data_IF_524298816580
#
_entry.id   IF_524298816580
#
_cell.length_a   1.000
_cell.length_b   1.000
_cell.length_c   1.000
_cell.angle_alpha   90.00
_cell.angle_beta   90.00
_cell.angle_gamma   90.00
#
_symmetry.space_group_name_H-M   'P 1'
#
loop_
_entity.id
_entity.type
_entity.pdbx_description
1 polymer ?
#
# COMPACT_ATOMS: atom_id res chain seq x y z
N UNK A 1 -28.27 10.88 -28.84
CA UNK A 1 -28.04 9.73 -29.79
C UNK A 1 -26.67 8.95 -29.70
N UNK A 2 -26.30 8.43 -28.38
CA UNK A 2 -26.75 7.24 -28.33
C UNK A 2 -26.57 6.14 -29.25
N UNK A 3 -25.14 5.31 -28.53
CA UNK A 3 -24.32 4.11 -29.48
C UNK A 3 -23.42 3.08 -28.06
N UNK A 4 -24.81 2.70 -27.51
CA UNK A 4 -24.66 1.30 -26.74
C UNK A 4 -23.75 0.64 -27.53
N UNK A 5 -22.67 -0.33 -26.51
CA UNK A 5 -22.06 -1.73 -27.06
C UNK A 5 -21.62 -2.14 -26.36
N UNK A 6 -22.24 -2.54 -25.01
CA UNK A 6 -22.60 -4.43 -24.90
C UNK A 6 -21.58 -5.13 -24.57
N UNK A 7 -22.49 -5.68 -23.19
CA UNK A 7 -21.58 -7.27 -22.63
C UNK A 7 -21.22 -7.92 -23.10
N UNK A 8 -19.53 -8.38 -23.04
CA UNK A 8 -19.57 -9.81 -23.59
C UNK A 8 -19.12 -10.53 -22.39
N UNK A 9 -20.07 -11.84 -22.42
CA UNK A 9 -20.27 -12.45 -21.33
C UNK A 9 -19.70 -13.62 -21.97
N UNK A 10 -18.90 -14.53 -20.53
CA UNK A 10 -18.05 -15.45 -20.61
C UNK A 10 -18.49 -16.87 -21.36
N UNK A 11 -18.37 -16.62 -22.53
CA UNK A 11 -18.33 -17.92 -23.16
C UNK A 11 -18.06 -18.30 -24.80
N UNK A 12 -16.09 -18.28 -24.74
CA UNK A 12 -15.69 -18.74 -26.53
C UNK A 12 -14.20 -18.78 -26.67
N UNK A 13 -13.73 -19.85 -25.01
CA UNK A 13 -12.05 -20.11 -25.09
C UNK A 13 -12.37 -21.32 -25.55
N UNK A 14 -12.51 -22.15 -26.91
CA UNK A 14 -12.49 -22.90 -27.44
C UNK A 14 -11.75 -22.58 -29.12
N UNK A 15 -11.04 -22.61 -29.72
CA UNK A 15 -10.71 -22.95 -31.06
C UNK A 15 -9.85 -21.82 -31.57
N UNK A 16 -8.67 -21.68 -31.54
CA UNK A 16 -7.65 -20.75 -32.12
C UNK A 16 -6.36 -21.13 -32.94
N UNK A 17 -5.33 -21.63 -33.84
CA UNK A 17 -4.55 -21.99 -34.18
C UNK A 17 -3.52 -21.74 -33.49
N UNK A 18 -1.94 -22.34 -33.24
CA UNK A 18 -0.80 -22.70 -32.71
C UNK A 18 0.32 -21.40 -33.49
N UNK A 19 0.06 -20.99 -34.79
CA UNK A 19 0.42 -20.29 -35.95
C UNK A 19 0.97 -18.76 -35.12
N UNK A 20 -0.06 -18.46 -34.32
CA UNK A 20 0.04 -16.39 -33.47
C UNK A 20 0.62 -16.75 -32.10
N UNK A 21 2.07 -17.49 -32.24
CA UNK A 21 3.22 -17.46 -31.40
C UNK A 21 4.56 -16.91 -32.36
N UNK A 22 4.67 -15.74 -32.44
CA UNK A 22 6.03 -15.20 -32.88
C UNK A 22 5.56 -13.78 -33.66
N UNK A 23 5.00 -12.83 -33.27
CA UNK A 23 6.01 -11.28 -33.82
C UNK A 23 6.42 -10.49 -32.49
N UNK A 24 7.27 -11.04 -31.68
CA UNK A 24 7.86 -9.80 -30.74
C UNK A 24 8.91 -9.15 -31.86
N UNK A 25 8.88 -7.80 -30.73
CA UNK A 25 9.48 -6.61 -31.75
C UNK A 25 9.35 -6.15 -32.80
N UNK A 26 8.74 -4.67 -31.98
CA UNK A 26 8.71 -3.36 -32.66
C UNK A 26 9.07 -2.71 -31.34
N UNK A 27 9.87 -1.95 -30.81
CA UNK A 27 9.97 -1.02 -29.42
C UNK A 27 9.51 0.28 -30.84
N UNK A 28 8.66 0.88 -30.69
CA UNK A 28 8.70 2.21 -30.57
C UNK A 28 7.09 3.14 -30.66
N UNK A 29 6.46 1.79 -29.89
CA UNK A 29 5.02 2.52 -29.54
C UNK A 29 4.72 2.46 -27.89
N UNK A 30 5.35 2.13 -26.76
CA UNK A 30 5.88 2.04 -25.70
C UNK A 30 5.10 2.91 -25.00
N UNK A 31 4.83 4.65 -25.03
CA UNK A 31 4.57 5.00 -24.06
C UNK A 31 3.10 5.57 -23.77
N UNK A 32 2.77 5.68 -25.84
CA UNK A 32 0.86 5.61 -25.19
C UNK A 32 0.28 4.46 -24.72
N UNK A 33 0.57 3.43 -25.11
CA UNK A 33 0.24 2.37 -24.55
C UNK A 33 0.00 2.25 -23.01
N UNK A 34 1.42 2.33 -22.22
CA UNK A 34 1.64 1.97 -20.96
C UNK A 34 0.83 3.70 -20.23
N UNK A 35 0.69 4.72 -20.92
CA UNK A 35 -0.27 5.70 -20.46
C UNK A 35 -1.88 5.24 -20.43
N UNK A 36 -1.85 4.66 -21.61
CA UNK A 36 -3.66 4.50 -21.17
C UNK A 36 -3.71 3.41 -20.27
N UNK A 37 -2.62 2.17 -20.23
CA UNK A 37 -2.80 1.10 -19.03
C UNK A 37 -3.13 1.72 -17.44
N UNK A 38 -1.85 2.51 -17.65
CA UNK A 38 -2.26 3.71 -16.05
C UNK A 38 -3.44 4.37 -15.79
N UNK A 39 -3.97 5.35 -16.74
CA UNK A 39 -4.82 5.77 -16.68
C UNK A 39 -6.76 4.53 -16.12
N UNK A 40 -6.46 3.93 -17.12
CA UNK A 40 -7.01 2.63 -16.65
C UNK A 40 -7.42 2.19 -15.15
N UNK A 41 -6.01 1.62 -14.69
CA UNK A 41 -5.61 1.43 -13.47
C UNK A 41 -6.56 2.52 -11.94
N UNK A 42 -5.45 3.35 -12.54
CA UNK A 42 -6.05 4.53 -11.71
C UNK A 42 -7.81 4.63 -11.21
N UNK A 43 -8.67 4.80 -12.59
CA UNK A 43 -9.72 4.62 -12.92
C UNK A 43 -10.27 3.29 -12.05
N UNK A 44 -9.72 2.29 -12.31
CA UNK A 44 -10.17 0.78 -11.41
C UNK A 44 -9.81 1.37 -10.01
N UNK A 45 -8.66 2.22 -9.14
CA UNK A 45 -8.73 2.39 -8.19
C UNK A 45 -9.58 3.14 -7.14
N UNK A 46 -9.69 4.59 -7.94
CA UNK A 46 -10.95 5.10 -7.67
C UNK A 46 -12.00 4.83 -7.39
N UNK A 47 -12.23 4.17 -8.71
CA UNK A 47 -13.99 3.04 -8.55
C UNK A 47 -13.56 2.39 -7.55
N UNK A 48 -12.43 1.67 -6.66
CA UNK A 48 -12.77 0.87 -5.67
C UNK A 48 -12.91 1.71 -4.59
N UNK A 49 -12.70 3.14 -3.98
CA UNK A 49 -12.50 3.78 -3.41
C UNK A 49 -13.69 4.76 -3.10
N UNK A 50 -14.27 5.23 -3.94
CA UNK A 50 -15.25 6.35 -4.55
C UNK A 50 -16.89 5.77 -3.62
N UNK A 51 -17.28 4.48 -3.49
CA UNK A 51 -18.31 3.76 -3.10
C UNK A 51 -18.49 4.40 -1.66
N UNK A 52 -19.70 4.70 -1.13
CA UNK A 52 -20.00 5.22 0.30
C UNK A 52 -19.91 4.43 1.11
N UNK A 53 -20.15 3.34 0.89
CA UNK A 53 -19.53 2.27 1.83
C UNK A 53 -18.16 1.66 1.61
N UNK A 54 -17.20 2.42 1.38
CA UNK A 54 -15.47 2.34 1.20
C UNK A 54 -15.34 3.03 2.84
N UNK A 55 -15.02 2.34 3.79
CA UNK A 55 -14.59 2.38 5.10
C UNK A 55 -13.29 3.62 5.52
N UNK A 56 -12.69 3.28 4.62
CA UNK A 56 -11.51 4.13 5.36
C UNK A 56 -12.02 6.00 4.48
N UNK A 57 -12.06 6.88 5.86
CA UNK A 57 -12.22 8.30 5.36
C UNK A 57 -10.92 9.09 5.01
N UNK A 58 -9.51 8.82 5.58
CA UNK A 58 -8.73 9.07 4.87
C UNK A 58 -8.46 8.88 3.60
N UNK A 59 -8.38 8.06 3.36
CA UNK A 59 -8.42 7.17 1.49
C UNK A 59 -9.62 8.14 0.65
N UNK A 60 -10.89 8.49 1.34
CA UNK A 60 -12.12 9.09 0.37
C UNK A 60 -11.34 11.07 0.61
N UNK A 61 -10.88 10.91 1.33
CA UNK A 61 -10.41 12.64 1.45
C UNK A 61 -9.34 13.12 0.61
N UNK A 62 -8.01 11.62 0.55
CA UNK A 62 -7.26 12.03 -0.70
C UNK A 62 -8.02 11.83 -1.65
N UNK A 63 -8.49 11.16 -2.26
CA UNK A 63 -8.94 10.79 -3.57
C UNK A 63 -10.10 11.94 -3.77
N UNK A 64 -10.76 12.80 -2.54
CA UNK A 64 -11.84 14.21 -3.00
C UNK A 64 -10.67 15.38 -3.30
N UNK A 65 -9.55 15.56 -2.93
CA UNK A 65 -8.67 16.76 -2.63
C UNK A 65 -7.32 16.45 -3.92
N UNK A 66 -7.91 15.12 -4.49
CA UNK A 66 -6.30 14.97 -5.38
C UNK A 66 -5.04 14.71 -4.66
N UNK A 67 -5.13 14.39 -3.33
CA UNK A 67 -4.36 14.35 -2.21
C UNK A 67 -3.10 13.19 -2.60
N UNK A 68 -3.38 12.43 -3.89
CA UNK A 68 -2.28 11.64 -4.12
C UNK A 68 -1.30 11.53 -5.60
N UNK A 69 -0.70 10.33 -5.04
CA UNK A 69 0.21 10.00 -6.66
C UNK A 69 0.46 8.51 -6.42
N UNK A 70 -0.65 7.85 -8.06
CA UNK A 70 -0.07 6.50 -7.82
C UNK A 70 0.93 6.18 -8.88
N UNK A 71 1.65 5.16 -8.77
CA UNK A 71 2.49 4.71 -9.48
C UNK A 71 2.64 2.87 -9.45
N UNK A 72 3.19 2.84 -11.29
CA UNK A 72 2.72 1.13 -11.59
C UNK A 72 4.21 0.71 -11.90
N UNK A 73 4.22 -0.45 -11.14
CA UNK A 73 5.21 -1.43 -10.82
C UNK A 73 4.83 -3.20 -11.94
N UNK A 74 5.97 -3.84 -11.91
CA UNK A 74 6.15 -4.59 -12.49
C UNK A 74 5.99 -5.81 -11.28
N UNK A 75 6.33 -6.09 -10.45
CA UNK A 75 6.04 -7.28 -9.43
C UNK A 75 6.36 -7.02 -8.18
N UNK A 76 5.29 -7.35 -7.58
CA UNK A 76 5.48 -6.78 -5.82
C UNK A 76 6.45 -8.11 -5.28
N UNK A 77 7.78 -7.61 -4.94
CA UNK A 77 8.79 -7.80 -4.04
C UNK A 77 9.57 -8.13 -5.12
N UNK A 78 9.80 -7.92 -6.27
CA UNK A 78 10.87 -7.72 -6.98
C UNK A 78 12.07 -6.51 -7.16
N UNK A 79 13.27 -7.05 -6.82
CA UNK A 79 14.07 -5.48 -6.59
C UNK A 79 14.42 -4.27 -7.91
N UNK A 80 14.00 -5.21 -8.87
CA UNK A 80 13.97 -4.13 -9.95
C UNK A 80 12.49 -2.64 -9.68
N UNK A 81 11.28 -3.46 -9.49
CA UNK A 81 10.20 -2.89 -9.17
C UNK A 81 10.79 -1.72 -7.91
N UNK A 82 11.21 -2.13 -6.95
CA UNK A 82 11.80 -1.85 -5.78
C UNK A 82 12.48 -0.44 -6.07
N UNK A 83 13.25 -0.98 -6.73
CA UNK A 83 14.62 0.22 -7.08
C UNK A 83 13.59 1.80 -7.73
N UNK A 84 12.34 1.18 -8.37
CA UNK A 84 11.98 2.06 -9.00
C UNK A 84 10.84 2.59 -8.31
N UNK A 85 10.71 2.09 -7.48
CA UNK A 85 9.63 2.53 -6.37
C UNK A 85 10.67 3.36 -5.52
N UNK A 86 11.78 2.96 -4.89
CA UNK A 86 12.41 3.94 -3.81
C UNK A 86 12.56 5.54 -4.70
N UNK A 87 12.87 5.42 -5.72
CA UNK A 87 13.18 6.90 -6.56
C UNK A 87 11.72 7.63 -6.74
N UNK A 88 10.66 7.05 -6.98
CA UNK A 88 9.51 7.35 -6.80
C UNK A 88 8.83 8.18 -5.48
N UNK A 89 8.95 7.65 -4.50
CA UNK A 89 8.72 7.63 -3.03
C UNK A 89 9.14 8.32 -3.00
N UNK A 90 10.64 8.80 -2.85
CA UNK A 90 11.86 9.85 -2.99
C UNK A 90 11.19 11.44 -3.37
N UNK A 91 10.53 11.37 -4.85
CA UNK A 91 10.01 12.35 -5.40
C UNK A 91 8.58 12.70 -4.88
N UNK A 92 7.71 11.56 -4.06
CA UNK A 92 6.86 12.29 -3.87
C UNK A 92 6.69 12.89 -2.13
N UNK A 93 8.02 12.26 -1.52
CA UNK A 93 8.65 13.18 -0.28
C UNK A 93 8.22 14.63 -0.31
N UNK A 94 9.33 14.87 -1.71
CA UNK A 94 9.50 16.47 -2.08
C UNK A 94 8.14 16.47 -2.91
N UNK A 95 7.15 16.12 -2.97
CA UNK A 95 6.41 16.22 -4.24
C UNK A 95 5.68 17.47 -3.38
N UNK A 96 4.94 18.63 -3.97
CA UNK A 96 3.86 19.79 -3.60
C UNK A 96 2.28 19.09 -3.04
N UNK A 97 2.06 17.71 -3.72
CA UNK A 97 1.07 17.02 -3.14
C UNK A 97 1.20 16.33 -1.58
N UNK A 98 2.28 16.20 -0.90
CA UNK A 98 2.91 16.02 0.18
C UNK A 98 1.84 17.38 1.15
N UNK A 99 2.66 18.42 0.40
CA UNK A 99 2.26 19.51 1.49
C UNK A 99 0.99 20.09 1.62
N UNK A 100 -0.12 19.58 0.29
CA UNK A 100 -1.04 19.81 -0.54
C UNK A 100 -2.50 19.47 0.99
N UNK A 101 -1.75 18.12 1.72
CA UNK A 101 -2.89 17.52 2.77
C UNK A 101 -2.57 17.06 3.58
N UNK A 102 -3.20 16.47 4.58
CA UNK A 102 -2.80 15.71 5.89
C UNK A 102 -3.50 14.73 5.38
N UNK A 103 -3.99 14.45 4.38
CA UNK A 103 -4.36 12.84 3.79
C UNK A 103 -3.32 12.80 2.27
N UNK A 104 -2.19 13.46 2.25
CA UNK A 104 -1.34 12.92 1.27
C UNK A 104 -1.06 11.73 1.69
N UNK A 105 -0.82 11.06 0.25
CA UNK A 105 -0.99 9.27 -0.30
C UNK A 105 -0.25 9.05 -1.58
N UNK A 106 0.67 8.14 -1.03
CA UNK A 106 1.68 7.46 -2.46
C UNK A 106 1.30 6.28 -2.48
N UNK A 107 0.43 6.04 -3.48
CA UNK A 107 0.19 4.29 -4.52
C UNK A 107 1.07 4.07 -4.72
N UNK A 108 1.47 2.76 -4.60
CA UNK A 108 2.53 1.63 -5.24
C UNK A 108 1.11 0.61 -6.01
N UNK A 109 1.16 0.61 -7.23
CA UNK A 109 0.04 -0.60 -7.67
C UNK A 109 0.95 -1.75 -8.55
N UNK A 110 1.19 -2.74 -7.89
CA UNK A 110 1.30 -3.92 -9.04
C UNK A 110 1.16 -4.87 -9.85
N UNK A 111 2.12 -5.23 -10.93
CA UNK A 111 0.74 -5.95 -12.29
C UNK A 111 1.03 -7.36 -12.01
N UNK A 112 1.77 -7.89 -10.92
CA UNK A 112 1.87 -9.60 -10.22
C UNK A 112 2.67 -10.01 -9.00
N UNK A 113 2.41 -10.93 -8.63
CA UNK A 113 1.37 -11.77 -9.17
C UNK A 113 0.22 -11.38 -8.48
N UNK A 114 -1.37 -11.23 -9.44
CA UNK A 114 -2.58 -11.18 -8.86
C UNK A 114 -2.79 -11.96 -7.79
N UNK A 115 -2.83 -13.56 -7.93
CA UNK A 115 -3.62 -14.22 -7.66
C UNK A 115 -2.66 -14.68 -6.52
N UNK A 116 -2.66 -14.61 -5.25
CA UNK A 116 -1.79 -14.42 -3.72
C UNK A 116 -2.89 -15.00 -2.72
N UNK A 117 -2.64 -15.99 -1.76
CA UNK A 117 -2.94 -16.35 -0.27
C UNK A 117 -2.39 -15.11 0.61
N UNK A 118 -3.17 -13.96 1.76
CA UNK A 118 -2.68 -13.39 2.29
C UNK A 118 -1.22 -13.33 2.76
N UNK A 119 -0.68 -14.83 3.07
CA UNK A 119 0.30 -15.09 3.65
C UNK A 119 1.70 -14.67 2.78
N UNK A 120 1.18 -15.23 0.93
CA UNK A 120 2.06 -14.67 0.16
C UNK A 120 2.45 -13.49 -0.18
N UNK A 121 1.13 -12.34 -0.20
CA UNK A 121 1.30 -10.96 0.05
C UNK A 121 1.63 -10.74 0.67
N UNK A 122 1.98 -11.02 2.26
CA UNK A 122 2.65 -10.14 3.28
C UNK A 122 4.08 -10.74 3.06
N UNK A 123 4.65 -11.69 2.88
CA UNK A 123 5.88 -12.15 2.16
C UNK A 123 6.58 -11.42 1.60
N UNK A 124 5.78 -11.18 0.39
CA UNK A 124 5.94 -9.96 -0.61
C UNK A 124 6.30 -8.42 -0.46
N UNK A 125 5.54 -8.12 0.24
CA UNK A 125 5.20 -6.79 1.02
C UNK A 125 6.23 -6.56 1.67
N UNK A 126 6.76 -7.32 2.85
CA UNK A 126 8.08 -7.82 3.00
C UNK A 126 8.91 -7.59 3.10
N UNK A 127 9.03 -8.73 2.01
CA UNK A 127 10.50 -8.14 0.98
C UNK A 127 10.44 -6.63 0.42
N UNK A 128 9.91 -6.46 -0.25
CA UNK A 128 9.70 -5.33 -0.66
C UNK A 128 10.03 -3.97 0.27
N UNK A 129 9.91 -4.01 1.48
CA UNK A 129 10.54 -3.00 2.36
C UNK A 129 11.42 -3.23 3.31
N UNK A 130 11.98 -4.60 2.57
CA UNK A 130 13.02 -4.61 3.38
C UNK A 130 14.14 -4.05 1.79
N UNK A 131 13.93 -4.47 0.68
CA UNK A 131 14.58 -3.98 -0.34
C UNK A 131 14.62 -2.67 -0.35
N UNK A 132 13.47 -1.62 0.33
CA UNK A 132 13.23 -0.08 -0.17
C UNK A 132 14.40 0.13 1.22
N UNK A 133 14.41 -0.20 2.28
CA UNK A 133 15.47 -0.34 3.74
C UNK A 133 16.72 -0.14 2.72
N UNK A 134 17.14 -1.20 2.39
CA UNK A 134 18.51 -1.00 1.99
C UNK A 134 18.63 -0.36 0.72
N UNK A 135 17.89 0.09 0.15
CA UNK A 135 18.25 1.03 -1.15
C UNK A 135 18.13 2.61 0.51
N UNK A 136 17.58 2.97 1.30
CA UNK A 136 17.38 4.20 1.73
C UNK A 136 18.22 4.61 2.98
N UNK A 137 18.84 3.64 3.58
CA UNK A 137 19.52 3.15 4.59
C UNK A 137 21.01 4.01 4.17
N UNK A 138 21.42 4.07 2.31
CA UNK A 138 22.50 4.36 1.91
C UNK A 138 22.63 5.95 1.85
N UNK A 139 21.45 6.69 2.55
CA UNK A 139 21.20 8.30 2.36
C UNK A 139 20.22 8.51 3.65
N UNK A 140 19.81 8.19 4.14
CA UNK A 140 18.69 8.60 5.33
C UNK A 140 19.01 7.78 6.23
N UNK A 141 18.81 8.53 7.52
CA UNK A 141 18.63 7.59 8.78
C UNK A 141 17.23 7.44 9.03
N UNK A 142 17.27 6.17 9.84
CA UNK A 142 15.63 6.06 10.32
C UNK A 142 14.95 7.43 11.10
N UNK A 143 13.36 7.54 10.70
CA UNK A 143 12.74 8.87 11.52
C UNK A 143 12.94 8.56 13.11
N UNK A 144 13.58 9.54 13.42
CA UNK A 144 13.67 9.14 14.69
C UNK A 144 12.30 9.59 15.93
N UNK A 145 11.51 9.32 15.20
CA UNK A 145 10.03 9.59 16.01
C UNK A 145 9.46 8.21 16.01
N UNK A 146 10.37 7.29 15.57
CA UNK A 146 9.76 5.64 15.52
C UNK A 146 10.58 5.19 15.90
N UNK A 147 10.44 3.57 16.48
CA UNK A 147 10.94 2.64 16.10
C UNK A 147 11.53 1.74 14.84
N UNK A 148 12.80 1.81 15.06
CA UNK A 148 13.13 0.88 13.41
C UNK A 148 12.94 -1.02 13.98
N UNK A 149 12.73 -1.60 14.93
CA UNK A 149 12.68 -3.28 15.45
C UNK A 149 10.88 -3.31 14.99
N UNK A 150 10.82 -4.36 14.40
CA UNK A 150 9.51 -4.18 13.81
C UNK A 150 8.47 -5.43 14.82
N UNK A 151 9.23 -5.17 16.13
CA UNK A 151 8.38 -6.36 17.51
C UNK A 151 8.07 -4.96 18.06
N UNK A 152 8.64 -3.61 18.37
CA UNK A 152 7.99 -2.76 19.55
C UNK A 152 7.00 -1.73 19.04
N UNK A 153 5.81 -1.39 19.88
CA UNK A 153 4.78 -1.05 19.95
C UNK A 153 5.17 0.73 18.66
N UNK A 154 6.45 1.19 19.38
CA UNK A 154 6.55 2.64 18.52
C UNK A 154 6.93 2.29 16.82
N UNK A 155 6.82 0.96 16.48
CA UNK A 155 7.23 0.45 15.16
C UNK A 155 6.61 1.20 14.03
N UNK A 156 7.15 1.86 13.48
CA UNK A 156 6.55 2.79 11.60
C UNK A 156 7.80 2.33 11.01
N UNK A 157 7.36 2.06 9.87
CA UNK A 157 8.28 1.83 8.44
C UNK A 157 8.70 3.08 8.06
N UNK A 158 10.32 3.57 7.93
CA UNK A 158 10.74 4.50 7.38
C UNK A 158 11.67 4.67 6.28
N UNK A 159 11.17 5.67 5.42
CA UNK A 159 12.02 5.79 4.15
C UNK A 159 12.14 7.04 4.24
N UNK A 160 13.76 7.78 3.59
CA UNK A 160 13.53 9.22 2.83
C UNK A 160 13.69 10.12 4.77
N UNK A 161 14.06 9.59 5.74
CA UNK A 161 13.66 9.83 6.80
C UNK A 161 12.40 10.24 7.67
N UNK A 162 11.49 9.78 6.89
CA UNK A 162 9.96 9.63 7.55
C UNK A 162 9.31 8.61 7.40
N UNK A 163 8.42 7.98 8.35
CA UNK A 163 7.58 7.28 8.98
C UNK A 163 6.51 7.26 7.85
N UNK A 164 5.76 6.03 7.58
CA UNK A 164 5.00 6.18 6.82
C UNK A 164 3.88 5.02 7.70
N UNK A 165 2.30 4.84 7.48
CA UNK A 165 1.65 3.48 7.52
C UNK A 165 1.24 3.34 6.43
N UNK A 166 1.54 1.99 6.03
CA UNK A 166 1.25 1.62 5.12
C UNK A 166 0.15 0.38 4.84
N UNK A 167 -0.89 0.08 3.94
CA UNK A 167 -2.18 -0.18 3.97
C UNK A 167 -1.68 -1.15 2.82
N UNK A 168 -1.63 -2.46 2.94
CA UNK A 168 -1.24 -3.48 1.60
C UNK A 168 -2.79 -4.06 1.40
N UNK A 169 -3.09 -4.05 -0.12
CA UNK A 169 -4.14 -4.55 -0.82
C UNK A 169 -4.25 -5.61 -1.55
N UNK A 170 -5.02 -6.64 -1.39
CA UNK A 170 -4.79 -7.63 -2.92
C UNK A 170 -6.16 -8.80 -3.02
N UNK A 171 -6.08 -8.71 -4.00
CA UNK A 171 -7.35 -9.83 -4.48
C UNK A 171 -7.71 -10.93 -3.39
N UNK A 172 -7.02 -11.44 -2.92
CA UNK A 172 -7.15 -12.46 -1.91
C UNK A 172 -7.19 -11.93 -0.57
N UNK A 173 -7.53 -10.71 -0.01
CA UNK A 173 -7.53 -9.86 1.03
C UNK A 173 -9.24 -10.72 1.53
N UNK A 174 -8.85 -11.38 3.46
CA UNK A 174 -10.02 -11.51 3.77
C UNK A 174 -10.85 -10.51 4.24
N UNK A 175 -10.47 -8.81 4.15
CA UNK A 175 -11.15 -7.54 4.25
C UNK A 175 -11.55 -7.04 2.83
N UNK A 176 -12.87 -6.95 3.06
CA UNK A 176 -13.46 -6.78 1.69
C UNK A 176 -12.76 -4.65 0.84
N UNK A 177 -12.55 -4.41 1.76
CA UNK A 177 -11.81 -3.07 2.06
C UNK A 177 -10.59 -3.13 1.36
N UNK A 178 -9.78 -4.16 1.41
CA UNK A 178 -8.63 -4.22 1.24
C UNK A 178 -8.52 -5.04 -0.34
N UNK A 179 -9.52 -5.54 -0.70
CA UNK A 179 -10.03 -6.50 -1.79
C UNK A 179 -9.58 -6.04 -2.85
N UNK A 180 -8.22 -5.07 -3.22
CA UNK A 180 -8.52 -4.50 -4.35
C UNK A 180 -7.97 -5.40 -5.80
N UNK A 181 -7.81 -5.51 -6.96
CA UNK A 181 -8.30 -6.63 -8.02
C UNK A 181 -6.13 -6.83 -8.30
N UNK A 182 -5.33 -5.88 -8.03
CA UNK A 182 -4.09 -5.94 -7.91
C UNK A 182 -3.72 -5.98 -6.52
N UNK A 183 -2.14 -6.16 -6.57
CA UNK A 183 -1.20 -6.06 -5.48
C UNK A 183 -1.47 -4.72 -5.19
N UNK A 184 -1.45 -3.94 -4.05
CA UNK A 184 -0.96 -2.47 -3.97
C UNK A 184 -0.55 -2.40 -2.60
N UNK A 185 0.29 -1.25 -2.36
CA UNK A 185 1.44 -0.53 -1.41
C UNK A 185 0.21 0.44 -1.19
N UNK A 186 -0.33 1.40 0.32
CA UNK A 186 -0.45 2.75 0.20
C UNK A 186 0.48 3.30 1.00
N UNK A 187 1.23 4.31 1.07
CA UNK A 187 2.11 4.77 1.94
C UNK A 187 1.58 6.14 2.64
N UNK A 188 1.07 6.13 3.48
CA UNK A 188 0.48 7.65 4.31
C UNK A 188 1.45 7.86 5.58
N UNK A 189 1.58 8.92 4.99
CA UNK A 189 3.09 9.64 6.27
C UNK A 189 2.18 9.82 7.63
N UNK A 190 3.18 9.28 8.60
CA UNK A 190 2.79 9.15 9.80
C UNK A 190 2.34 10.70 10.75
N UNK A 191 3.31 11.51 10.18
CA UNK A 191 3.19 13.03 10.41
C UNK A 191 1.47 13.19 10.43
N UNK A 192 0.67 12.75 9.39
CA UNK A 192 -0.42 13.41 9.24
C UNK A 192 -1.93 12.64 10.25
N UNK A 193 -1.19 11.35 10.97
CA UNK A 193 -2.35 10.70 12.37
C UNK A 193 -1.70 11.65 13.32
N UNK A 194 -0.59 12.19 13.57
CA UNK A 194 -0.12 12.76 14.87
C UNK A 194 -0.35 14.46 15.08
N UNK A 195 -0.80 14.87 13.43
CA UNK A 195 -2.18 15.87 13.51
C UNK A 195 -2.95 16.14 13.75
N UNK A 196 -4.07 15.11 13.41
CA UNK A 196 -5.14 14.84 13.96
C UNK A 196 -5.71 14.60 15.43
N UNK A 197 -4.32 13.71 15.91
CA UNK A 197 -4.56 13.59 17.17
C UNK A 197 -4.35 14.97 18.07
N UNK A 198 -3.29 15.50 17.85
CA UNK A 198 -3.23 17.13 18.30
C UNK A 198 -4.44 17.84 18.13
N UNK A 199 -4.98 17.92 17.06
CA UNK A 199 -6.60 18.45 16.87
C UNK A 199 -7.54 17.79 17.58
N UNK A 200 -7.47 16.63 18.03
CA UNK A 200 -8.53 16.38 18.79
C UNK A 200 -9.50 15.52 17.57
N UNK A 201 -9.00 15.16 16.31
CA UNK A 201 -10.18 15.05 15.33
C UNK A 201 -9.66 12.90 15.36
N UNK A 202 -8.85 12.43 15.66
CA UNK A 202 -8.42 11.16 15.65
C UNK A 202 -9.81 10.26 16.14
N UNK A 203 -10.33 10.31 17.34
CA UNK A 203 -11.15 9.41 17.95
C UNK A 203 -12.51 9.44 17.51
N UNK A 204 -12.79 10.59 16.41
CA UNK A 204 -13.68 10.47 15.95
C UNK A 204 -14.01 9.87 14.66
N UNK A 205 -12.60 10.53 13.94
CA UNK A 205 -12.31 9.71 12.56
C UNK A 205 -12.57 7.93 12.94
N UNK A 206 -11.85 7.70 13.96
CA UNK A 206 -11.45 6.51 14.50
C UNK A 206 -12.92 5.18 14.23
N UNK A 207 -13.38 5.76 15.68
CA UNK A 207 -14.91 5.74 15.45
C UNK A 207 -15.85 5.40 14.40
N UNK A 208 -15.43 6.23 13.30
CA UNK A 208 -16.50 6.66 12.05
C UNK A 208 -16.10 5.26 11.17
N UNK A 209 -14.65 5.24 11.31
CA UNK A 209 -14.44 3.69 10.33
C UNK A 209 -14.20 2.72 10.73
N UNK A 210 -14.50 2.40 12.11
CA UNK A 210 -15.17 1.15 12.71
C UNK A 210 -16.26 0.93 12.69
N UNK A 211 -17.11 2.08 12.42
CA UNK A 211 -18.23 1.76 12.20
C UNK A 211 -18.78 1.61 11.06
N UNK A 212 -18.45 1.99 9.56
CA UNK A 212 -18.29 1.56 8.18
C UNK A 212 -17.41 0.29 8.00
N UNK A 213 -16.46 -0.28 8.32
CA UNK A 213 -16.17 -1.66 8.08
C UNK A 213 -16.61 -2.23 8.99
N UNK A 214 -17.33 -2.36 9.88
CA UNK A 214 -17.89 -3.33 9.95
C UNK A 214 -19.57 -3.23 9.72
N UNK A 215 -19.84 -2.30 9.04
CA UNK A 215 -21.41 -2.53 8.14
C UNK A 215 -20.72 -2.84 6.62
N UNK A 216 -19.62 -3.01 6.09
CA UNK A 216 -19.74 -3.35 5.25
C UNK A 216 -18.94 -4.75 4.71
N UNK A 217 -18.61 -5.32 5.83
CA UNK A 217 -18.07 -6.37 6.12
C UNK A 217 -18.23 -7.69 7.25
N UNK A 218 -19.41 -6.68 8.56
CA UNK A 218 -19.76 -7.38 9.56
C UNK A 218 -18.91 -6.96 10.56
N UNK A 219 -17.84 -7.20 10.84
CA UNK A 219 -16.94 -6.69 11.97
C UNK A 219 -15.82 -5.53 11.93
N UNK A 220 -15.76 -4.97 13.04
CA UNK A 220 -14.46 -3.80 12.25
C UNK A 220 -12.94 -4.68 12.37
N UNK A 221 -12.13 -4.37 11.86
CA UNK A 221 -11.28 -4.91 11.81
C UNK A 221 -10.02 -4.83 13.07
N UNK A 222 -10.04 -6.31 13.60
CA UNK A 222 -9.65 -6.05 15.48
C UNK A 222 -8.22 -5.89 15.12
N UNK A 223 -7.23 -6.31 13.75
CA UNK A 223 -6.10 -5.86 13.72
C UNK A 223 -5.21 -4.37 13.99
N UNK A 224 -6.45 -3.81 13.47
CA UNK A 224 -6.56 -1.76 13.81
C UNK A 224 -6.13 -1.04 15.28
N UNK A 225 -5.25 -1.62 16.19
CA UNK A 225 -4.99 -1.39 17.13
C UNK A 225 -4.09 0.32 16.82
N UNK A 226 -4.33 1.10 18.36
CA UNK A 226 -3.46 2.45 18.14
C UNK A 226 -2.31 2.37 18.14
N UNK A 227 -1.37 3.52 17.74
CA UNK A 227 -0.02 3.38 17.10
C UNK A 227 0.41 3.72 18.58
N UNK A 228 1.51 2.68 19.03
CA UNK A 228 1.81 2.62 20.39
C UNK A 228 1.17 1.66 21.48
N UNK A 229 0.10 0.95 21.22
CA UNK A 229 0.05 -0.04 22.15
C UNK A 229 0.37 -1.82 21.49
N UNK A 230 0.32 -1.81 19.71
CA UNK A 230 1.24 -3.15 19.54
C UNK A 230 1.86 -2.46 18.23
N UNK A 231 2.77 -3.00 17.63
CA UNK A 231 3.07 -2.96 16.71
C UNK A 231 2.36 -2.31 15.59
N UNK A 232 2.80 -2.09 14.49
CA UNK A 232 2.03 -1.47 13.22
C UNK A 232 2.31 -2.19 12.30
N UNK A 233 3.50 -3.45 12.70
CA UNK A 233 3.95 -4.28 11.47
C UNK A 233 2.75 -5.25 11.42
N UNK A 234 2.33 -5.37 12.23
CA UNK A 234 1.15 -6.29 12.06
C UNK A 234 -0.26 -5.99 11.08
N UNK A 235 -0.08 -4.82 11.12
CA UNK A 235 -1.46 -4.35 10.25
C UNK A 235 -0.87 -4.05 8.45
N UNK A 236 -0.17 -4.17 8.61
CA UNK A 236 0.67 -4.16 7.16
C UNK A 236 -0.11 -4.23 6.04
N UNK A 237 0.12 -6.01 6.25
CA UNK A 237 -0.55 -7.07 5.27
C UNK A 237 -1.99 -6.98 5.04
N UNK A 238 -2.69 -6.53 6.14
CA UNK A 238 -4.08 -7.07 6.29
C UNK A 238 -4.32 -8.07 6.87
N UNK A 239 -3.49 -9.14 6.94
CA UNK A 239 -3.55 -10.51 7.43
C UNK A 239 -4.10 -10.48 8.55
N UNK A 240 -5.24 -11.11 9.55
CA UNK A 240 -5.05 -11.48 11.11
C UNK A 240 -3.92 -12.42 11.58
N UNK A 241 -3.01 -12.22 12.10
CA UNK A 241 -1.32 -12.59 12.59
C UNK A 241 -1.76 -12.86 14.46
N UNK A 242 -1.17 -13.99 14.45
CA UNK A 242 -1.44 -14.59 16.06
C UNK A 242 -0.25 -13.76 16.86
N UNK A 243 -0.56 -14.16 18.73
CA UNK A 243 0.10 -13.63 19.51
C UNK A 243 1.53 -13.71 19.19
N UNK A 244 2.94 -12.81 19.12
CA UNK A 244 4.07 -13.77 19.41
C UNK A 244 4.15 -13.38 17.37
N UNK A 245 3.93 -13.21 17.11
CA UNK A 245 3.73 -12.96 15.23
C UNK A 245 4.68 -11.69 14.93
N UNK A 246 5.94 -11.78 13.85
CA UNK A 246 6.58 -11.06 13.26
C UNK A 246 7.06 -10.96 12.19
N UNK A 247 7.28 -9.77 11.52
CA UNK A 247 8.00 -9.63 9.84
C UNK A 247 8.89 -10.40 9.63
N UNK A 248 9.15 -10.82 8.44
CA UNK A 248 10.76 -11.13 8.00
C UNK A 248 11.23 -9.58 7.53
N UNK A 249 11.80 -8.99 8.24
CA UNK A 249 12.15 -7.62 8.46
C UNK A 249 12.94 -7.44 9.35
N UNK A 250 14.50 -6.92 8.80
CA UNK A 250 15.57 -6.75 9.80
C UNK A 250 16.19 -4.88 9.05
N UNK A 251 15.92 -3.71 9.75
CA UNK A 251 16.28 -2.51 9.62
C UNK A 251 18.05 -2.81 9.58
N UNK A 252 18.30 -2.21 8.05
CA UNK A 252 19.61 -1.98 7.72
C UNK A 252 20.56 -1.01 9.35
N UNK A 253 21.47 -1.65 9.42
CA UNK A 253 22.17 -1.28 10.31
C UNK A 253 23.85 -0.36 10.22
N UNK A 254 23.08 1.04 10.32
CA UNK A 254 23.92 1.90 10.38
C UNK A 254 24.57 2.49 11.69
N UNK A 255 25.60 2.19 12.24
CA UNK A 255 26.27 2.55 13.35
C UNK A 255 25.85 2.64 14.50
N UNK A 256 25.60 1.62 15.30
CA UNK A 256 25.48 1.38 17.11
C UNK A 256 24.05 1.25 16.86
N UNK A 257 23.95 0.04 17.03
CA UNK A 257 22.20 -0.73 17.38
C UNK A 257 22.11 -0.01 19.11
N UNK A 258 20.87 0.65 19.56
CA UNK A 258 20.07 0.62 20.70
C UNK A 258 19.13 -0.33 20.41
N UNK A 259 19.35 -1.58 21.30
CA UNK A 259 18.76 -2.30 21.19
C UNK A 259 16.79 -1.79 22.34
N UNK A 260 15.82 -1.96 21.51
CA UNK A 260 14.26 -1.93 22.08
C UNK A 260 14.22 -2.63 23.53
N UNK A 261 14.21 -2.08 24.59
CA UNK A 261 14.00 -2.93 25.80
C UNK A 261 13.03 -3.55 26.15
N UNK A 262 11.83 -3.28 25.08
CA UNK A 262 11.11 -4.77 24.68
C UNK A 262 10.78 -5.53 24.17
N UNK A 263 11.74 -5.84 23.75
CA UNK A 263 11.55 -7.03 22.89
C UNK A 263 11.71 -8.32 23.12
N UNK A 264 11.14 -8.96 24.76
CA UNK A 264 11.50 -9.77 25.30
C UNK A 264 10.29 -9.61 26.26
N UNK A 265 8.54 -9.61 25.89
CA UNK A 265 7.07 -10.15 26.53
C UNK A 265 6.32 -10.90 25.88
#
# INVERSE_FOLDING_TARGET
>A
MIWLCENITLLEFATAPRSARVKIVSWMKGAKGKQRDNTAIERKFRAFIEPSAYPCLGAKAALNMGAYKLQFYAELGDRRASSHLASDLTRFIDSPVRQSSDFATFGAVFSRPIEMTELEFEQRLWRTLQQLNWIDAKKFDWDPTVDREPGCANFAFSFGGHAFYIVGMHRGSSRLARRFPLPALMFNLHEQFRKLRREGKWERMKTSIRKRDAALQGEWNPMLDDFGERSEARQYSGRAVEEGWSPSFRAAQIGRASRCPFSHL
#
